data_IF_617302490908
#
_entry.id   IF_617302490908
#
_cell.length_a   1.000
_cell.length_b   1.000
_cell.length_c   1.000
_cell.angle_alpha   90.00
_cell.angle_beta   90.00
_cell.angle_gamma   90.00
#
_symmetry.space_group_name_H-M   'P 1'
#
loop_
_entity.id
_entity.type
_entity.pdbx_description
1 polymer ?
#
# COMPACT_ATOMS: atom_id res chain seq x y z
N UNK A 1 -8.62 29.32 10.41
CA UNK A 1 -7.95 27.98 9.95
C UNK A 1 -9.17 27.95 9.13
N UNK A 2 -8.44 27.46 7.60
CA UNK A 2 -9.44 27.39 6.47
C UNK A 2 -9.79 25.85 6.59
N UNK A 3 -11.27 25.98 7.09
CA UNK A 3 -11.90 24.86 6.88
C UNK A 3 -11.71 24.67 5.38
N UNK A 4 -11.22 23.50 4.98
CA UNK A 4 -10.95 22.31 3.91
C UNK A 4 -12.84 21.96 3.56
N UNK A 5 -12.83 22.25 2.32
CA UNK A 5 -14.56 21.99 2.17
C UNK A 5 -14.29 20.37 1.76
N UNK A 6 -16.08 19.99 1.87
CA UNK A 6 -16.11 18.44 1.52
C UNK A 6 -15.49 17.92 0.62
N UNK A 7 -16.04 18.53 -0.30
CA UNK A 7 -15.14 18.66 -2.16
C UNK A 7 -13.82 17.93 -1.87
N UNK A 8 -13.06 19.05 -1.30
CA UNK A 8 -11.34 19.02 -1.13
C UNK A 8 -11.04 18.09 -0.62
N UNK A 9 -12.00 17.47 0.47
CA UNK A 9 -11.11 16.15 1.10
C UNK A 9 -11.82 15.11 0.22
N UNK A 10 -12.76 15.00 -0.43
CA UNK A 10 -13.06 13.70 -1.37
C UNK A 10 -12.41 13.78 -2.52
N UNK A 11 -11.91 15.00 -3.33
CA UNK A 11 -11.44 14.37 -4.34
C UNK A 11 -9.86 14.34 -4.06
N UNK A 12 -9.25 14.72 -2.89
CA UNK A 12 -8.03 14.81 -1.96
C UNK A 12 -7.89 13.45 -1.83
N UNK A 13 -9.19 12.70 -1.37
CA UNK A 13 -9.13 11.01 -1.25
C UNK A 13 -8.74 10.13 -2.12
N UNK A 14 -9.99 10.67 -3.04
CA UNK A 14 -9.57 9.74 -4.78
C UNK A 14 -8.17 10.41 -5.73
N UNK A 15 -8.09 11.20 -5.52
CA UNK A 15 -5.88 11.21 -5.47
C UNK A 15 -4.91 10.78 -5.04
N UNK A 16 -5.42 10.62 -3.64
CA UNK A 16 -4.44 10.05 -2.88
C UNK A 16 -4.31 8.37 -2.98
N UNK A 17 -5.53 7.90 -3.19
CA UNK A 17 -6.14 6.36 -3.64
C UNK A 17 -5.21 6.11 -5.01
N UNK A 18 -5.75 7.19 -6.55
CA UNK A 18 -5.53 6.69 -7.33
C UNK A 18 -3.72 7.13 -7.48
N UNK A 19 -2.95 7.76 -6.96
CA UNK A 19 -1.47 7.98 -6.77
C UNK A 19 -0.77 6.67 -5.75
N UNK A 20 -1.59 6.64 -4.83
CA UNK A 20 -1.31 4.96 -4.04
C UNK A 20 -0.84 3.55 -5.07
N UNK A 21 -2.33 3.68 -5.73
CA UNK A 21 -2.52 2.52 -6.75
C UNK A 21 -1.21 2.67 -8.01
N UNK A 22 -1.47 3.96 -8.55
CA UNK A 22 0.20 4.26 -9.64
C UNK A 22 1.65 3.76 -9.08
N UNK A 23 1.79 4.12 -7.52
CA UNK A 23 3.09 3.82 -7.18
C UNK A 23 3.36 2.36 -6.54
N UNK A 24 2.11 1.62 -6.25
CA UNK A 24 1.87 0.47 -5.80
C UNK A 24 2.63 -0.86 -7.16
N UNK A 25 1.92 0.05 -8.48
CA UNK A 25 1.90 -0.64 -9.72
C UNK A 25 3.56 -0.72 -9.91
N UNK A 26 4.16 0.39 -10.09
CA UNK A 26 5.39 0.76 -10.54
C UNK A 26 6.29 -0.08 -9.40
N UNK A 27 6.11 -0.02 -8.27
CA UNK A 27 6.76 -0.66 -7.02
C UNK A 27 6.77 -1.95 -7.39
N UNK A 28 5.54 -2.95 -7.71
CA UNK A 28 5.76 -4.17 -8.34
C UNK A 28 6.57 -4.72 -9.23
N UNK A 29 6.85 -3.84 -10.37
CA UNK A 29 7.27 -4.45 -11.56
C UNK A 29 8.99 -4.01 -11.15
N UNK A 30 9.32 -2.87 -10.70
CA UNK A 30 10.41 -2.46 -9.95
C UNK A 30 11.21 -3.42 -9.00
N UNK A 31 10.03 -4.45 -7.95
CA UNK A 31 10.98 -5.30 -7.42
C UNK A 31 10.79 -6.26 -7.72
N UNK A 32 9.82 -7.11 -8.93
CA UNK A 32 10.18 -8.40 -9.49
C UNK A 32 11.23 -8.18 -10.68
N UNK A 33 11.77 -7.15 -11.10
CA UNK A 33 13.14 -6.85 -11.61
C UNK A 33 14.31 -6.72 -10.60
N UNK A 34 14.08 -6.46 -9.31
CA UNK A 34 15.20 -6.75 -8.68
C UNK A 34 15.73 -8.35 -7.95
N UNK A 35 14.47 -8.79 -8.00
CA UNK A 35 14.18 -9.91 -7.68
C UNK A 35 14.66 -10.92 -8.59
N UNK A 36 14.90 -10.40 -10.27
CA UNK A 36 15.16 -11.26 -11.16
C UNK A 36 16.93 -11.09 -11.12
N UNK A 37 17.29 -9.51 -10.59
CA UNK A 37 18.72 -9.50 -10.28
C UNK A 37 19.61 -10.55 -9.73
N UNK A 38 18.54 -10.25 -8.25
CA UNK A 38 19.42 -10.99 -7.44
C UNK A 38 19.30 -12.87 -8.04
N UNK A 39 18.68 -13.40 -8.59
CA UNK A 39 18.46 -14.87 -9.07
C UNK A 39 19.62 -14.80 -9.98
N UNK A 40 19.60 -13.90 -11.02
CA UNK A 40 21.00 -14.01 -11.60
C UNK A 40 21.96 -13.87 -10.86
N UNK A 41 22.47 -12.98 -9.93
CA UNK A 41 23.72 -12.81 -9.39
C UNK A 41 23.68 -13.88 -8.52
N UNK A 42 22.81 -14.83 -8.47
CA UNK A 42 23.35 -16.44 -7.77
C UNK A 42 23.32 -16.86 -8.78
N UNK A 43 22.66 -17.32 -10.02
CA UNK A 43 23.59 -17.93 -11.17
C UNK A 43 24.65 -17.86 -11.47
N UNK A 44 25.21 -16.13 -11.56
CA UNK A 44 26.52 -15.91 -11.82
C UNK A 44 27.55 -16.61 -10.52
N UNK A 45 27.62 -16.39 -9.37
CA UNK A 45 27.80 -17.05 -8.26
C UNK A 45 27.95 -18.45 -8.06
N UNK A 46 26.88 -19.27 -8.58
CA UNK A 46 27.30 -20.70 -8.53
C UNK A 46 28.10 -21.03 -9.71
N UNK A 47 27.51 -20.59 -10.66
CA UNK A 47 29.12 -20.51 -12.17
C UNK A 47 30.75 -20.34 -11.82
N UNK A 48 30.52 -18.97 -11.31
CA UNK A 48 32.13 -18.81 -10.40
C UNK A 48 32.76 -19.81 -9.45
N UNK A 49 31.89 -20.17 -8.53
CA UNK A 49 31.92 -21.70 -7.19
C UNK A 49 32.77 -22.92 -8.30
N UNK A 50 31.79 -23.29 -9.65
CA UNK A 50 32.00 -24.44 -10.50
C UNK A 50 33.72 -23.96 -11.07
N UNK A 51 33.53 -23.15 -11.62
CA UNK A 51 34.99 -22.37 -12.61
C UNK A 51 36.37 -22.85 -11.44
N UNK A 52 35.84 -22.32 -10.08
CA UNK A 52 37.37 -22.59 -9.45
C UNK A 52 37.35 -23.73 -8.89
N UNK A 53 36.50 -24.67 -8.95
CA UNK A 53 36.55 -26.28 -8.75
C UNK A 53 36.93 -26.91 -10.19
N UNK A 54 36.94 -26.26 -11.00
CA UNK A 54 37.69 -27.04 -12.04
C UNK A 54 38.92 -26.55 -12.64
N UNK A 55 39.14 -25.59 -11.91
CA UNK A 55 40.66 -24.91 -12.17
C UNK A 55 41.54 -26.09 -11.61
N UNK A 56 41.00 -26.15 -10.31
CA UNK A 56 41.96 -27.25 -9.41
C UNK A 56 42.32 -28.79 -10.27
N UNK A 57 41.86 -29.15 -11.53
CA UNK A 57 42.22 -30.07 -12.28
C UNK A 57 43.20 -30.30 -13.07
N UNK A 58 43.22 -29.25 -13.49
CA UNK A 58 43.78 -29.65 -15.24
C UNK A 58 44.58 -28.74 -15.37
N UNK A 59 45.66 -29.40 -16.58
CA UNK A 59 46.69 -28.98 -17.33
C UNK A 59 46.74 -27.29 -18.18
N UNK A 60 47.69 -27.32 -18.26
CA UNK A 60 48.62 -25.75 -19.24
C UNK A 60 47.75 -25.09 -20.04
N UNK A 61 47.29 -25.46 -20.89
CA UNK A 61 46.80 -24.99 -21.75
C UNK A 61 44.89 -24.79 -21.75
N UNK A 62 44.21 -25.42 -20.80
CA UNK A 62 42.81 -25.09 -20.46
C UNK A 62 43.31 -24.04 -19.19
N UNK A 63 43.48 -24.16 -18.44
CA UNK A 63 44.09 -23.01 -17.46
C UNK A 63 43.66 -21.04 -18.06
N UNK A 64 44.23 -21.33 -19.14
CA UNK A 64 44.16 -19.51 -19.48
C UNK A 64 42.78 -19.56 -20.16
N UNK A 65 41.87 -20.70 -20.77
CA UNK A 65 40.52 -20.62 -21.05
C UNK A 65 39.70 -20.27 -19.85
N UNK A 66 39.69 -21.67 -18.37
CA UNK A 66 39.30 -20.97 -17.39
C UNK A 66 39.48 -19.74 -16.52
N UNK A 67 40.90 -19.47 -16.77
CA UNK A 67 40.85 -17.72 -16.05
C UNK A 67 40.12 -16.90 -16.88
N UNK A 68 40.31 -16.58 -17.94
CA UNK A 68 39.05 -15.91 -19.28
C UNK A 68 37.86 -15.46 -18.58
N UNK A 69 36.95 -16.76 -18.76
CA UNK A 69 35.45 -17.12 -18.14
C UNK A 69 35.68 -16.93 -16.90
N UNK A 70 36.51 -16.93 -15.98
CA UNK A 70 36.27 -16.60 -14.53
C UNK A 70 36.48 -15.21 -14.48
N UNK A 71 37.20 -14.81 -15.13
CA UNK A 71 37.34 -13.15 -15.22
C UNK A 71 36.00 -12.69 -15.65
N UNK A 72 35.73 -12.94 -17.01
CA UNK A 72 34.20 -12.42 -17.58
C UNK A 72 33.17 -12.92 -16.63
N UNK A 73 32.99 -13.89 -16.04
CA UNK A 73 32.08 -13.97 -14.97
C UNK A 73 32.01 -13.21 -13.98
N UNK A 74 33.25 -12.96 -13.00
CA UNK A 74 33.03 -11.75 -11.96
C UNK A 74 33.19 -10.71 -12.52
N UNK A 75 33.28 -10.50 -13.60
CA UNK A 75 33.05 -8.65 -14.04
C UNK A 75 31.54 -8.17 -14.69
N UNK A 76 31.24 -9.53 -15.05
CA UNK A 76 29.59 -9.69 -14.94
C UNK A 76 28.73 -9.65 -13.57
N UNK A 77 29.11 -10.11 -12.93
CA UNK A 77 29.32 -10.25 -11.37
C UNK A 77 28.80 -8.71 -10.44
N UNK A 78 29.58 -7.94 -11.09
CA UNK A 78 29.95 -6.87 -10.44
C UNK A 78 29.31 -5.87 -11.04
N UNK A 79 29.03 -5.71 -12.04
CA UNK A 79 28.03 -5.21 -13.15
C UNK A 79 26.52 -5.40 -13.00
N UNK A 80 26.00 -6.82 -12.40
CA UNK A 80 24.77 -6.98 -11.55
C UNK A 80 24.68 -6.64 -10.73
N UNK A 81 25.39 -6.92 -9.56
CA UNK A 81 25.57 -6.03 -8.25
C UNK A 81 25.27 -4.47 -8.28
N UNK A 82 26.08 -4.23 -8.90
CA UNK A 82 25.70 -2.00 -8.78
C UNK A 82 24.35 -2.18 -9.60
N UNK A 83 23.59 -2.52 -10.38
CA UNK A 83 22.79 -2.67 -11.05
C UNK A 83 21.34 -2.72 -10.08
N UNK A 84 21.51 -4.17 -8.91
CA UNK A 84 20.91 -4.55 -8.32
C UNK A 84 20.58 -3.34 -7.26
N UNK A 85 21.81 -2.59 -6.30
CA UNK A 85 22.13 -2.09 -5.93
C UNK A 85 21.68 -0.52 -6.17
N UNK A 86 21.42 -0.01 -7.43
CA UNK A 86 20.37 1.10 -7.71
C UNK A 86 19.15 0.59 -7.33
N UNK A 87 18.76 -0.46 -8.34
CA UNK A 87 17.72 -0.64 -8.38
C UNK A 87 16.95 -0.70 -6.61
N UNK A 88 17.55 -1.36 -6.44
CA UNK A 88 17.27 -1.17 -4.81
C UNK A 88 16.78 -0.03 -3.89
N UNK A 89 17.91 1.07 -4.11
CA UNK A 89 17.66 2.83 -3.78
C UNK A 89 16.31 3.33 -4.50
N UNK A 90 16.05 2.95 -5.97
CA UNK A 90 14.72 3.04 -6.32
C UNK A 90 13.39 2.69 -5.88
N UNK A 91 13.72 1.37 -4.85
CA UNK A 91 12.56 0.98 -4.59
C UNK A 91 12.44 1.85 -3.02
N UNK A 92 13.44 1.93 -2.03
CA UNK A 92 13.41 2.25 -1.11
C UNK A 92 12.75 3.44 -1.07
N UNK A 93 12.97 4.59 -2.09
CA UNK A 93 12.71 5.84 -2.26
C UNK A 93 10.86 5.48 -2.64
N UNK A 94 10.40 4.50 -3.47
CA UNK A 94 8.98 4.31 -3.86
C UNK A 94 8.39 3.58 -2.65
N UNK A 95 8.98 2.83 -1.92
CA UNK A 95 8.33 2.68 -0.34
C UNK A 95 7.69 3.67 -0.15
N UNK A 96 9.11 5.00 0.36
CA UNK A 96 8.57 5.69 1.00
C UNK A 96 7.54 6.58 0.47
N UNK A 97 7.38 6.96 -0.70
CA UNK A 97 6.14 7.80 -1.55
C UNK A 97 4.95 6.87 -1.14
N UNK A 98 4.94 5.71 -0.93
CA UNK A 98 3.85 5.22 -0.86
C UNK A 98 2.83 5.00 0.63
N UNK A 99 4.20 4.96 1.64
CA UNK A 99 3.89 5.25 3.06
C UNK A 99 3.53 6.13 3.17
N UNK A 100 3.77 7.94 2.58
CA UNK A 100 3.59 8.91 2.62
C UNK A 100 1.92 9.33 2.02
N UNK A 101 1.35 8.54 0.70
CA UNK A 101 1.04 8.86 0.51
C UNK A 101 -0.47 7.78 1.11
N UNK A 102 -0.34 6.55 1.37
CA UNK A 102 -1.37 5.80 2.66
C UNK A 102 -1.34 6.84 4.05
N UNK A 103 -0.55 7.36 4.03
CA UNK A 103 -0.46 8.18 5.43
C UNK A 103 -1.74 8.93 4.54
N UNK A 104 -1.68 10.40 3.67
CA UNK A 104 -2.13 11.38 3.27
C UNK A 104 -3.72 10.44 2.85
N UNK A 105 -4.10 9.30 2.34
CA UNK A 105 -5.58 8.85 2.36
C UNK A 105 -6.26 8.30 3.85
N UNK A 106 -5.24 8.04 4.53
CA UNK A 106 -5.94 7.55 6.23
C UNK A 106 -6.32 9.12 6.69
N UNK A 107 -5.72 9.91 6.39
CA UNK A 107 -5.84 10.90 7.43
C UNK A 107 -6.96 11.36 6.30
N UNK A 108 -7.10 11.52 5.29
CA UNK A 108 -8.53 11.98 4.43
C UNK A 108 -9.83 11.53 4.77
N UNK A 109 -9.67 9.63 4.88
CA UNK A 109 -10.69 8.93 5.38
C UNK A 109 -11.16 9.21 7.11
N UNK A 110 -10.28 9.62 8.03
CA UNK A 110 -10.27 9.91 9.38
C UNK A 110 -11.46 11.17 9.34
N UNK A 111 -10.78 12.06 8.37
CA UNK A 111 -11.44 13.59 8.34
C UNK A 111 -12.81 13.18 7.96
N UNK A 112 -13.52 13.18 6.75
CA UNK A 112 -14.61 12.81 6.23
C UNK A 112 -15.25 11.38 7.01
N UNK A 113 -14.61 10.35 7.81
CA UNK A 113 -15.33 9.28 8.46
C UNK A 113 -15.98 10.38 9.65
N UNK A 114 -15.61 11.32 10.28
CA UNK A 114 -15.49 11.60 11.41
C UNK A 114 -16.94 12.82 11.15
N UNK A 115 -17.07 13.62 10.32
CA UNK A 115 -17.92 14.06 9.68
C UNK A 115 -19.22 13.69 9.45
N UNK A 116 -19.23 12.08 8.44
CA UNK A 116 -19.81 11.52 8.00
C UNK A 116 -20.77 11.12 9.09
N UNK A 117 -19.77 10.69 10.45
CA UNK A 117 -20.67 9.74 11.13
C UNK A 117 -21.12 11.16 12.58
N UNK A 118 -20.49 12.25 12.92
CA UNK A 118 -20.77 13.03 13.85
C UNK A 118 -21.12 13.68 13.54
N UNK A 119 -21.64 15.09 12.35
CA UNK A 119 -22.21 15.44 11.89
C UNK A 119 -23.61 14.89 10.81
N UNK A 120 -23.17 14.45 9.64
CA UNK A 120 -24.51 14.36 9.22
C UNK A 120 -25.32 12.72 9.04
N UNK A 121 -24.85 12.00 9.72
CA UNK A 121 -25.33 10.94 10.09
C UNK A 121 -26.41 11.19 11.45
N UNK A 122 -25.07 11.99 12.11
CA UNK A 122 -25.88 12.29 13.62
C UNK A 122 -26.66 13.37 14.22
N UNK A 123 -27.11 14.09 12.74
CA UNK A 123 -28.10 14.86 12.75
C UNK A 123 -29.16 14.58 11.72
N UNK A 124 -29.53 13.50 11.00
CA UNK A 124 -30.38 12.19 10.38
C UNK A 124 -31.21 11.74 11.83
N UNK A 125 -30.39 10.89 12.29
CA UNK A 125 -30.84 9.88 13.56
C UNK A 125 -31.65 11.11 14.59
N UNK A 126 -31.43 12.27 14.71
CA UNK A 126 -31.95 13.49 15.86
C UNK A 126 -33.27 13.76 15.24
N UNK A 127 -33.13 13.95 14.03
CA UNK A 127 -34.29 14.55 13.35
C UNK A 127 -35.52 13.37 13.08
N UNK A 128 -34.76 11.91 13.01
CA UNK A 128 -35.71 10.62 12.86
C UNK A 128 -36.39 10.49 14.46
N UNK A 129 -35.47 11.25 15.39
CA UNK A 129 -36.08 10.88 16.96
C UNK A 129 -36.98 12.07 17.10
N UNK A 130 -36.76 13.17 16.88
CA UNK A 130 -37.90 14.48 16.41
C UNK A 130 -39.41 13.43 16.33
N UNK A 131 -39.67 13.31 14.77
CA UNK A 131 -40.11 12.81 14.09
C UNK A 131 -41.17 12.20 14.66
N UNK A 132 -40.69 11.08 16.08
CA UNK A 132 -41.56 9.89 16.55
C UNK A 132 -42.55 11.06 17.73
N UNK A 133 -42.25 11.78 18.07
CA UNK A 133 -42.87 13.01 18.61
C UNK A 133 -43.72 14.11 17.74
N UNK A 134 -43.50 13.96 16.53
CA UNK A 134 -44.92 14.23 15.36
C UNK A 134 -43.97 15.80 14.26
N UNK A 135 -43.06 16.16 15.01
CA UNK A 135 -41.80 16.75 14.13
C UNK A 135 -41.75 16.36 12.53
N UNK A 136 -42.16 17.01 11.56
CA UNK A 136 -42.49 16.85 10.28
C UNK A 136 -40.88 16.38 10.25
N UNK A 137 -40.30 15.12 8.99
CA UNK A 137 -38.95 15.06 8.75
C UNK A 137 -39.20 14.94 7.18
N UNK A 138 -38.99 16.23 6.37
CA UNK A 138 -39.14 16.06 5.26
C UNK A 138 -38.12 15.94 4.48
N UNK A 139 -38.09 14.90 3.38
CA UNK A 139 -36.36 14.34 2.83
C UNK A 139 -35.98 13.34 3.52
N UNK A 140 -36.35 12.59 4.49
CA UNK A 140 -35.75 11.36 5.34
C UNK A 140 -35.37 10.52 4.19
N UNK A 141 -35.81 10.35 3.44
CA UNK A 141 -34.82 9.08 2.64
C UNK A 141 -34.30 9.70 1.71
N UNK A 142 -34.28 10.02 1.03
CA UNK A 142 -33.12 10.95 -0.02
C UNK A 142 -31.97 11.68 1.12
N UNK A 143 -32.11 12.21 2.11
CA UNK A 143 -31.19 12.50 2.88
C UNK A 143 -30.05 11.04 3.31
N UNK A 144 -30.89 9.72 3.51
CA UNK A 144 -30.53 8.60 3.97
C UNK A 144 -29.58 8.31 3.05
N UNK A 145 -30.09 8.37 1.78
CA UNK A 145 -29.83 7.62 0.27
C UNK A 145 -28.37 8.71 0.17
N UNK A 146 -28.27 9.78 0.24
CA UNK A 146 -27.11 10.46 0.41
C UNK A 146 -25.98 10.28 1.44
N UNK A 147 -25.97 10.10 2.36
CA UNK A 147 -25.58 9.40 3.58
C UNK A 147 -24.63 7.89 3.17
N UNK A 148 -25.80 7.11 2.80
CA UNK A 148 -25.48 5.66 2.08
C UNK A 148 -24.34 5.97 0.92
N UNK A 149 -24.64 6.70 -0.05
CA UNK A 149 -24.03 6.94 -1.02
C UNK A 149 -21.97 7.63 -0.39
N UNK A 150 -21.86 8.48 0.80
CA UNK A 150 -21.01 8.98 1.37
C UNK A 150 -20.13 7.81 1.79
N UNK A 151 -21.15 6.91 2.52
CA UNK A 151 -20.61 5.67 3.44
C UNK A 151 -19.46 4.76 2.48
N UNK A 152 -20.48 4.48 1.32
CA UNK A 152 -19.73 3.40 0.13
C UNK A 152 -18.80 4.00 -0.40
N UNK A 153 -19.04 4.99 -0.64
CA UNK A 153 -17.36 6.02 -0.77
C UNK A 153 -16.54 5.83 -0.21
N UNK A 154 -16.40 6.65 1.02
CA UNK A 154 -15.30 5.90 2.05
C UNK A 154 -14.80 4.38 2.17
N UNK A 155 -15.82 3.82 2.18
CA UNK A 155 -15.80 2.12 2.41
C UNK A 155 -14.55 1.81 1.35
N UNK A 156 -15.14 1.85 0.24
CA UNK A 156 -14.44 1.39 -1.09
C UNK A 156 -12.67 2.28 -0.96
N UNK A 157 -12.39 3.40 -0.66
CA UNK A 157 -12.07 4.20 -0.93
C UNK A 157 -10.55 3.69 0.12
N UNK A 158 -11.20 3.63 1.48
CA UNK A 158 -10.33 3.14 2.67
C UNK A 158 -9.62 1.59 2.31
N UNK A 159 -11.11 0.68 1.49
CA UNK A 159 -10.44 -0.54 1.51
C UNK A 159 -9.60 -1.08 0.40
N UNK A 160 -9.50 0.10 -0.64
CA UNK A 160 -8.11 0.18 -1.87
C UNK A 160 -7.05 0.76 -1.38
N UNK A 161 -7.16 1.37 -0.04
CA UNK A 161 -5.79 2.20 0.78
C UNK A 161 -5.32 0.94 1.41
N UNK A 162 -5.75 0.41 2.07
CA UNK A 162 -6.08 -1.06 2.97
C UNK A 162 -5.21 -2.01 2.07
N UNK A 163 -5.75 -2.40 0.84
CA UNK A 163 -5.23 -3.39 0.30
C UNK A 163 -3.52 -3.05 -0.09
N UNK A 164 -3.82 -1.59 -0.90
CA UNK A 164 -2.55 -1.07 -1.13
C UNK A 164 -1.25 -1.52 -0.57
N UNK A 165 -1.38 -0.81 1.22
CA UNK A 165 -0.72 -1.31 2.51
C UNK A 165 -0.67 -2.72 2.67
N UNK A 166 -1.52 -3.67 2.45
CA UNK A 166 -1.20 -5.24 2.51
C UNK A 166 -0.46 -5.84 1.94
N UNK A 167 -0.27 -5.36 0.13
CA UNK A 167 -0.15 -6.12 -0.88
C UNK A 167 1.93 -5.41 -1.08
N UNK A 168 1.83 -4.29 -0.35
CA UNK A 168 3.66 -3.78 -0.52
C UNK A 168 4.05 -4.62 0.78
N UNK A 169 3.15 -4.77 2.40
CA UNK A 169 3.88 -5.50 3.06
C UNK A 169 4.55 -6.84 2.66
N UNK A 170 2.81 -7.23 2.11
CA UNK A 170 3.15 -8.78 1.33
C UNK A 170 4.51 -8.50 0.38
N UNK A 171 4.89 -7.82 -0.64
CA UNK A 171 5.96 -7.49 -1.49
C UNK A 171 7.15 -7.93 -0.73
N UNK A 172 7.57 -7.30 0.63
CA UNK A 172 8.63 -6.68 1.30
C UNK A 172 8.81 -7.91 1.83
N UNK A 173 8.07 -9.14 2.26
CA UNK A 173 8.08 -10.22 2.92
C UNK A 173 8.13 -11.27 2.29
N UNK A 174 7.92 -11.36 0.71
CA UNK A 174 8.28 -12.18 0.32
C UNK A 174 9.99 -12.07 -0.66
N UNK A 175 10.45 -13.38 -0.62
CA UNK A 175 11.93 -13.31 -0.74
C UNK A 175 12.20 -13.03 -2.47
N UNK A 176 14.04 -12.58 -2.13
CA UNK A 176 15.01 -12.51 -1.19
C UNK A 176 14.58 -11.37 -0.43
N UNK A 177 14.71 -11.54 1.23
CA UNK A 177 14.25 -10.23 2.12
C UNK A 177 15.54 -9.90 2.10
N UNK A 178 15.47 -8.72 2.26
CA UNK A 178 16.31 -7.91 2.21
C UNK A 178 16.62 -6.94 3.87
N UNK A 179 17.36 -7.78 4.47
CA UNK A 179 17.27 -7.39 6.51
C UNK A 179 18.06 -6.04 6.49
N UNK A 180 17.28 -5.24 6.11
CA UNK A 180 18.19 -3.34 6.50
C UNK A 180 17.02 -2.91 7.19
N UNK A 181 18.03 -1.37 8.00
CA UNK A 181 16.54 -0.41 8.53
C UNK A 181 15.70 -0.08 7.60
N UNK A 182 15.28 -0.06 6.51
CA UNK A 182 14.72 0.70 5.61
C UNK A 182 13.51 0.01 5.93
N UNK A 183 13.89 -1.36 4.95
CA UNK A 183 12.55 -2.45 4.75
C UNK A 183 12.12 -2.53 6.44
N UNK A 184 12.51 -2.55 7.27
CA UNK A 184 11.85 -3.11 9.02
C UNK A 184 11.13 -1.84 9.22
N UNK A 185 11.58 -0.03 9.30
CA UNK A 185 10.80 0.96 9.38
C UNK A 185 9.85 0.81 8.21
N UNK A 186 9.74 0.54 6.86
CA UNK A 186 8.49 0.09 5.54
C UNK A 186 7.31 -0.80 6.15
N UNK A 187 7.90 -1.81 6.87
CA UNK A 187 7.27 -2.69 7.07
C UNK A 187 6.29 -2.35 8.51
N UNK A 188 7.04 -1.92 9.44
CA UNK A 188 6.43 -1.10 10.70
C UNK A 188 5.21 -0.23 10.46
N UNK A 189 5.70 0.64 9.34
CA UNK A 189 4.78 2.19 8.97
C UNK A 189 3.45 1.34 8.27
N UNK A 190 3.53 -0.04 7.64
CA UNK A 190 2.60 -0.14 6.57
C UNK A 190 1.86 -0.95 7.92
N UNK A 191 2.41 -1.94 8.11
CA UNK A 191 1.33 -2.50 10.06
C UNK A 191 0.83 -1.72 10.29
N UNK A 192 1.27 -0.48 10.83
CA UNK A 192 0.20 0.50 11.72
C UNK A 192 -0.80 1.24 10.74
N UNK A 193 -0.41 1.12 8.96
CA UNK A 193 -1.52 2.01 8.79
C UNK A 193 -2.86 1.22 7.90
N UNK A 194 -2.13 -0.10 8.09
CA UNK A 194 -3.36 -1.29 7.70
C UNK A 194 -4.13 -1.52 9.12
N UNK A 195 -3.61 -1.29 10.09
CA UNK A 195 -4.21 -1.72 11.43
C UNK A 195 -5.31 -0.08 11.67
N UNK A 196 -5.11 1.08 11.13
CA UNK A 196 -5.57 2.09 11.60
C UNK A 196 -6.88 2.05 10.31
N UNK A 197 -6.26 1.49 9.10
CA UNK A 197 -7.67 1.59 7.85
C UNK A 197 -8.75 0.45 8.50
N UNK A 198 -8.13 -0.78 8.87
CA UNK A 198 -8.94 -1.63 9.31
C UNK A 198 -9.76 -0.93 10.45
N UNK A 199 -9.16 -0.10 11.79
CA UNK A 199 -10.15 0.52 12.72
C UNK A 199 -11.19 1.40 12.34
N UNK A 200 -10.65 2.45 11.16
CA UNK A 200 -11.67 3.37 10.09
C UNK A 200 -12.95 2.36 9.76
N UNK A 201 -12.32 1.36 8.78
CA UNK A 201 -13.46 0.31 8.08
C UNK A 201 -14.72 -0.33 8.89
N UNK A 202 -14.22 -0.64 10.18
CA UNK A 202 -15.13 -1.32 10.99
C UNK A 202 -15.92 -0.47 11.96
N UNK A 203 -15.00 0.89 11.81
CA UNK A 203 -16.41 2.04 12.23
C UNK A 203 -17.46 2.54 11.58
N UNK A 204 -16.86 2.48 9.91
CA UNK A 204 -17.47 2.61 9.03
C UNK A 204 -18.92 2.01 9.22
N UNK A 205 -18.47 0.30 9.26
CA UNK A 205 -19.55 -0.61 9.11
C UNK A 205 -20.44 -0.41 10.42
N UNK A 206 -19.41 -0.22 11.64
CA UNK A 206 -20.88 -0.30 12.90
C UNK A 206 -21.59 0.72 13.11
N UNK A 207 -21.47 1.91 12.04
CA UNK A 207 -22.09 3.19 11.79
C UNK A 207 -22.95 2.90 11.21
N UNK A 208 -23.05 2.75 9.83
CA UNK A 208 -23.64 2.45 8.75
C UNK A 208 -24.86 1.44 8.78
N UNK A 209 -25.13 0.70 9.98
CA UNK A 209 -26.37 0.17 10.40
C UNK A 209 -27.30 0.91 11.11
N UNK A 210 -27.93 1.65 10.81
CA UNK A 210 -29.41 2.19 11.49
C UNK A 210 -30.65 1.45 10.82
N UNK A 211 -31.62 2.53 11.87
CA UNK A 211 -32.78 1.75 11.55
C UNK A 211 -33.39 2.61 11.15
N UNK A 212 -33.37 2.61 10.14
CA UNK A 212 -34.60 3.23 8.71
C UNK A 212 -36.08 3.91 9.23
N UNK A 213 -36.57 3.17 9.83
CA UNK A 213 -38.50 3.15 10.04
C UNK A 213 -38.05 2.95 11.59
N UNK A 214 -38.26 3.46 13.08
CA UNK A 214 -38.95 3.30 14.02
C UNK A 214 -39.97 2.55 14.21
N UNK A 215 -39.95 1.51 15.47
CA UNK A 215 -41.41 0.77 15.50
C UNK A 215 -42.53 1.91 16.30
N UNK A 216 -43.77 1.57 15.91
CA UNK A 216 -44.85 2.14 16.30
C UNK A 216 -44.96 1.68 17.56
N UNK A 217 -45.33 2.89 18.16
CA UNK A 217 -44.86 2.82 20.12
C UNK A 217 -46.34 2.00 20.54
#
# INVERSE_FOLDING_TARGET
MSHCSVDELHTGLANATKETHNLWEENKDLQGRFVNDLNEISRIQQAIAQLEREHRQDQLQHLELIRKSFLQARQSMTEMQRRASQLYSVLTTKREEIVKKLNDGTNFVALLQNQLISERLFDWKNRQKLAQVGVPFDNRDMMLDEIQMEFEFLAEQNWQLHMFASWTLDLLTRGPQVNDSHAHSTASNLTTLADQLTKLLFMLISQSFVVSVQPEP
#
